data_IF_154404139494
#
_entry.id   IF_154404139494
#
_cell.length_a   1.000
_cell.length_b   1.000
_cell.length_c   1.000
_cell.angle_alpha   90.00
_cell.angle_beta   90.00
_cell.angle_gamma   90.00
#
_symmetry.space_group_name_H-M   'P 1'
#
loop_
_entity.id
_entity.type
_entity.pdbx_description
1 polymer ?
#
# COMPACT_ATOMS: atom_id res chain seq x y z
N UNK A 1 -11.05 10.10 -9.62
CA UNK A 1 -10.88 8.93 -10.06
C UNK A 1 -12.55 8.16 -10.18
N UNK A 2 -12.77 7.48 -11.21
CA UNK A 2 -13.95 7.45 -11.59
C UNK A 2 -14.26 5.96 -10.88
N UNK A 3 -15.50 5.43 -10.27
CA UNK A 3 -15.74 4.55 -9.31
C UNK A 3 -15.62 3.40 -9.41
N UNK A 4 -15.06 2.92 -10.80
CA UNK A 4 -14.73 1.57 -11.43
C UNK A 4 -13.61 0.99 -10.30
N UNK A 5 -12.47 1.97 -10.03
CA UNK A 5 -11.36 1.56 -9.29
C UNK A 5 -11.09 0.58 -8.05
N UNK A 6 -12.91 0.60 -7.50
CA UNK A 6 -12.96 0.04 -6.44
C UNK A 6 -13.42 -1.63 -6.30
N UNK A 7 -13.36 -2.13 -7.38
CA UNK A 7 -13.76 -3.00 -7.80
C UNK A 7 -12.45 -4.21 -7.88
N UNK A 8 -10.98 -3.45 -7.66
CA UNK A 8 -9.78 -4.05 -7.72
C UNK A 8 -9.34 -4.52 -6.85
N UNK A 9 -8.31 -6.19 -6.96
CA UNK A 9 -7.93 -6.86 -6.21
C UNK A 9 -7.36 -6.20 -5.00
N UNK A 10 -6.79 -5.45 -4.61
CA UNK A 10 -6.20 -4.49 -4.06
C UNK A 10 -6.87 -3.43 -3.28
N UNK A 11 -7.85 -3.53 -3.12
CA UNK A 11 -8.43 -2.73 -2.59
C UNK A 11 -8.60 -2.82 -0.97
N UNK A 12 -8.14 -4.32 -0.45
CA UNK A 12 -7.74 -3.91 1.13
C UNK A 12 -6.54 -3.65 1.52
N UNK A 13 -5.25 -3.42 0.80
CA UNK A 13 -4.32 -2.19 0.74
C UNK A 13 -4.66 -1.04 0.64
N UNK A 14 -5.96 -0.68 0.03
CA UNK A 14 -6.19 0.35 -0.59
C UNK A 14 -5.05 1.03 -1.45
N UNK A 15 -4.37 0.57 -2.34
CA UNK A 15 -3.35 1.06 -3.25
C UNK A 15 -4.15 0.72 -4.51
N UNK A 16 -3.81 1.15 -5.70
CA UNK A 16 -4.57 0.52 -7.04
C UNK A 16 -3.54 0.80 -8.17
N UNK A 17 -3.92 0.78 -9.07
CA UNK A 17 -3.07 0.85 -10.38
C UNK A 17 -2.54 2.40 -10.63
N UNK A 18 -1.36 2.63 -10.99
CA UNK A 18 -0.58 1.46 -11.66
C UNK A 18 0.27 0.57 -10.65
N UNK A 19 -0.01 1.32 -9.17
CA UNK A 19 0.82 0.83 -8.22
C UNK A 19 0.80 -0.63 -7.99
N UNK A 20 0.04 -1.36 -8.87
CA UNK A 20 -0.80 -3.05 -8.55
C UNK A 20 -0.19 -3.68 -9.64
N UNK A 21 0.59 -3.30 -10.12
CA UNK A 21 0.64 -4.15 -12.16
C UNK A 21 2.33 -3.82 -11.95
N UNK A 22 2.66 -4.86 -12.50
CA UNK A 22 4.15 -5.42 -12.66
C UNK A 22 4.75 -4.52 -13.82
N UNK A 23 3.60 -4.12 -14.68
CA UNK A 23 4.30 -3.56 -15.53
C UNK A 23 4.00 -1.54 -15.46
N UNK A 24 3.56 -1.42 -14.33
CA UNK A 24 4.25 0.02 -13.32
C UNK A 24 5.14 0.07 -13.13
N UNK A 25 5.86 -1.03 -12.82
CA UNK A 25 7.30 -0.83 -12.83
C UNK A 25 8.69 -0.77 -13.83
N UNK A 26 8.74 0.47 -13.47
CA UNK A 26 9.79 0.97 -14.51
C UNK A 26 11.28 0.18 -14.33
N UNK A 27 12.49 -0.19 -15.17
CA UNK A 27 13.77 -0.40 -14.83
C UNK A 27 14.64 -0.01 -15.93
N UNK A 28 15.85 0.65 -15.34
CA UNK A 28 16.67 1.03 -16.55
C UNK A 28 18.11 -0.30 -16.31
N UNK A 29 18.37 -1.01 -17.68
CA UNK A 29 19.45 -1.73 -17.31
C UNK A 29 20.56 -1.31 -17.36
N UNK A 30 20.92 -0.06 -17.93
CA UNK A 30 22.28 0.60 -17.96
C UNK A 30 22.38 1.19 -16.63
N UNK A 31 21.68 1.61 -15.56
CA UNK A 31 21.75 2.29 -14.89
C UNK A 31 21.79 1.61 -13.51
N UNK A 32 20.86 0.12 -13.59
CA UNK A 32 20.12 -0.53 -12.38
C UNK A 32 18.77 0.23 -12.06
N UNK A 33 18.30 1.33 -12.06
CA UNK A 33 17.73 2.00 -11.50
C UNK A 33 15.87 1.52 -11.68
N UNK A 34 15.55 1.21 -10.70
CA UNK A 34 13.76 1.07 -10.84
C UNK A 34 13.60 2.23 -9.75
N UNK A 35 11.71 1.96 -10.70
CA UNK A 35 10.46 2.86 -9.67
C UNK A 35 9.48 2.63 -10.43
N UNK A 36 8.37 3.02 -9.82
CA UNK A 36 7.27 3.30 -10.31
C UNK A 36 6.90 4.24 -11.71
N UNK A 37 6.23 3.42 -12.74
CA UNK A 37 6.62 4.64 -13.55
C UNK A 37 5.71 5.96 -13.67
N UNK A 38 6.27 6.88 -14.27
CA UNK A 38 5.93 8.48 -13.67
C UNK A 38 6.26 8.91 -12.50
N UNK A 39 7.11 8.58 -11.42
CA UNK A 39 7.25 8.68 -10.51
C UNK A 39 9.22 9.49 -10.77
N UNK A 40 8.92 10.14 -11.56
CA UNK A 40 10.65 10.75 -11.65
C UNK A 40 10.56 12.11 -11.38
N UNK A 41 9.04 12.84 -11.81
CA UNK A 41 9.19 14.68 -11.57
C UNK A 41 9.77 15.35 -10.36
N UNK A 42 9.43 14.67 -9.31
CA UNK A 42 10.24 15.09 -7.84
C UNK A 42 11.40 14.49 -7.73
N UNK A 43 11.85 14.31 -8.02
CA UNK A 43 13.27 13.10 -8.11
C UNK A 43 14.35 14.95 -7.46
N UNK A 44 15.25 14.86 -6.69
CA UNK A 44 15.40 16.56 -6.22
C UNK A 44 17.19 16.16 -6.66
N UNK A 45 18.30 16.76 -6.81
CA UNK A 45 19.43 16.52 -7.46
C UNK A 45 20.29 15.76 -5.96
N UNK A 46 19.98 15.79 -4.90
CA UNK A 46 20.74 15.39 -3.67
C UNK A 46 20.03 13.50 -3.42
N UNK A 47 18.44 13.06 -3.62
CA UNK A 47 18.59 11.94 -3.97
C UNK A 47 18.95 11.31 -5.33
N UNK A 48 19.35 11.81 -6.08
CA UNK A 48 19.92 11.18 -7.43
C UNK A 48 21.57 10.96 -7.20
N UNK A 49 22.11 12.01 -6.67
CA UNK A 49 23.42 11.27 -6.21
C UNK A 49 23.41 10.23 -5.11
N UNK A 50 22.64 10.38 -4.25
CA UNK A 50 22.82 8.63 -3.15
C UNK A 50 22.29 7.99 -3.65
N UNK A 51 21.50 7.85 -4.41
CA UNK A 51 21.19 6.81 -5.48
C UNK A 51 21.99 6.16 -6.51
N UNK A 52 22.97 7.70 -7.15
CA UNK A 52 23.97 7.03 -8.12
C UNK A 52 25.20 6.31 -7.75
N UNK A 53 25.20 7.19 -5.98
CA UNK A 53 26.63 6.46 -5.07
C UNK A 53 26.01 4.64 -4.87
N UNK A 54 24.69 4.44 -4.42
CA UNK A 54 24.40 3.38 -4.04
C UNK A 54 24.28 2.07 -5.60
N UNK A 55 23.89 2.62 -6.33
CA UNK A 55 23.83 1.36 -7.46
C UNK A 55 25.47 1.39 -8.32
N UNK A 56 25.72 2.76 -8.16
CA UNK A 56 27.50 2.30 -8.62
C UNK A 56 28.31 0.92 -7.45
N UNK A 57 27.66 0.84 -6.45
CA UNK A 57 28.05 -0.40 -5.45
C UNK A 57 27.60 -1.71 -6.07
N UNK A 58 26.07 -1.50 -6.02
CA UNK A 58 25.16 -2.64 -5.67
C UNK A 58 24.50 -2.84 -7.49
N UNK A 59 25.14 -2.38 -8.57
CA UNK A 59 24.35 -2.65 -9.81
C UNK A 59 25.75 -3.12 -11.00
N UNK A 60 25.54 -4.24 -11.06
CA UNK A 60 26.42 -4.52 -12.60
C UNK A 60 25.36 -4.57 -14.04
N UNK A 61 25.77 -4.04 -15.06
CA UNK A 61 25.23 -4.09 -16.43
C UNK A 61 25.10 -5.71 -16.20
N UNK A 62 23.87 -6.04 -16.73
CA UNK A 62 23.29 -7.42 -17.37
C UNK A 62 22.20 -7.53 -17.64
N UNK A 63 21.64 -8.79 -17.28
CA UNK A 63 20.07 -9.08 -17.65
C UNK A 63 19.18 -8.78 -16.73
N UNK A 64 18.39 -8.32 -17.10
CA UNK A 64 17.53 -7.15 -16.32
C UNK A 64 17.06 -8.91 -14.88
N UNK A 65 16.96 -7.41 -13.55
CA UNK A 65 16.62 -8.69 -12.92
C UNK A 65 15.18 -9.42 -12.74
N UNK A 66 15.00 -10.29 -12.11
CA UNK A 66 13.80 -10.92 -11.44
C UNK A 66 13.03 -9.80 -10.90
N UNK A 67 11.61 -10.29 -10.81
CA UNK A 67 10.51 -9.13 -10.41
C UNK A 67 10.55 -9.04 -8.60
N UNK A 68 11.04 -10.33 -7.92
CA UNK A 68 11.53 -10.04 -6.77
C UNK A 68 12.73 -9.05 -6.56
N UNK A 69 13.65 -9.36 -6.86
CA UNK A 69 14.84 -8.67 -7.02
C UNK A 69 14.94 -6.59 -7.01
N UNK A 70 13.71 -6.88 -8.24
CA UNK A 70 13.17 -5.46 -8.56
C UNK A 70 12.42 -4.86 -7.47
N UNK A 71 11.74 -5.34 -6.91
CA UNK A 71 10.93 -4.87 -5.57
C UNK A 71 11.72 -4.47 -4.18
N UNK A 72 12.45 -5.91 -3.94
CA UNK A 72 13.84 -5.27 -3.24
C UNK A 72 14.62 -3.82 -3.52
N UNK A 73 14.98 -3.75 -4.91
CA UNK A 73 15.73 -2.90 -5.31
C UNK A 73 14.92 -1.72 -5.02
N UNK A 74 13.33 -1.48 -5.13
CA UNK A 74 12.65 -0.42 -4.93
C UNK A 74 12.89 0.14 -4.29
N UNK A 75 12.76 -0.87 -2.92
CA UNK A 75 12.36 -0.61 -1.32
C UNK A 75 13.42 0.08 -0.86
N UNK A 76 15.07 -0.56 -1.61
CA UNK A 76 15.86 0.52 -1.14
C UNK A 76 16.50 1.73 -1.32
N UNK A 77 16.16 1.70 -3.07
CA UNK A 77 15.50 3.18 -3.86
C UNK A 77 15.28 4.31 -3.09
N UNK A 78 14.12 4.10 -2.70
CA UNK A 78 12.56 4.64 -2.40
C UNK A 78 13.66 5.10 -0.44
N UNK A 79 14.22 4.19 -0.06
CA UNK A 79 14.56 4.18 1.84
C UNK A 79 15.92 5.76 1.10
N UNK A 80 16.17 5.93 -0.06
CA UNK A 80 17.39 6.89 -0.08
C UNK A 80 16.50 8.56 -0.30
N UNK A 81 15.58 8.40 -1.30
CA UNK A 81 14.83 9.35 -1.68
C UNK A 81 13.91 10.15 -0.33
N UNK A 82 13.88 11.44 -0.87
CA UNK A 82 13.04 12.29 0.07
C UNK A 82 11.55 12.59 -0.46
N UNK A 83 10.27 11.78 0.17
CA UNK A 83 9.37 11.62 0.09
C UNK A 83 8.38 11.71 0.93
N UNK A 84 7.32 12.37 1.14
CA UNK A 84 6.31 12.31 2.59
C UNK A 84 5.91 11.38 2.98
N UNK A 85 4.93 11.58 3.73
CA UNK A 85 4.60 10.34 4.61
C UNK A 85 3.62 9.14 3.85
N UNK A 86 3.08 10.24 3.53
CA UNK A 86 1.86 9.66 2.68
C UNK A 86 2.37 8.66 1.35
N UNK A 87 3.02 9.32 0.58
CA UNK A 87 3.88 8.39 -0.65
C UNK A 87 4.52 7.28 0.37
N UNK A 88 5.09 7.28 1.31
CA UNK A 88 6.20 6.22 1.75
C UNK A 88 4.90 4.90 2.12
N UNK A 89 4.02 5.53 3.25
CA UNK A 89 2.91 4.35 3.55
C UNK A 89 2.57 3.88 2.25
N UNK A 90 1.72 4.20 1.16
CA UNK A 90 1.23 4.05 -0.43
C UNK A 90 2.57 3.00 -0.98
N UNK A 91 3.61 3.71 -0.89
CA UNK A 91 5.09 2.81 -1.27
C UNK A 91 4.66 1.26 -0.47
N UNK A 92 4.94 1.39 1.11
CA UNK A 92 5.00 0.23 1.48
C UNK A 92 3.75 -1.18 0.87
N UNK A 93 2.55 -0.18 1.36
CA UNK A 93 1.40 -1.33 0.81
C UNK A 93 1.09 -1.89 -0.86
N UNK A 94 1.91 -0.82 -1.83
CA UNK A 94 2.09 -1.15 -3.08
C UNK A 94 3.03 -2.40 -3.13
N UNK A 95 4.31 -2.69 -2.33
CA UNK A 95 4.88 -3.21 -2.39
C UNK A 95 4.50 -4.66 -1.65
N UNK A 96 4.10 -4.38 -0.69
CA UNK A 96 3.06 -5.24 0.55
C UNK A 96 1.89 -6.98 -0.91
N UNK A 97 1.16 -5.78 -1.53
CA UNK A 97 0.62 -6.20 -2.44
C UNK A 97 1.19 -6.93 -4.08
N UNK A 98 1.97 -6.45 -3.67
CA UNK A 98 3.02 -7.18 -5.16
C UNK A 98 3.98 -7.99 -4.38
N UNK A 99 4.11 -8.24 -3.43
CA UNK A 99 4.70 -9.48 -3.06
C UNK A 99 3.80 -10.79 -2.85
N UNK A 100 2.58 -10.19 -1.83
CA UNK A 100 1.61 -11.15 -1.64
C UNK A 100 0.62 -11.88 -3.38
N UNK A 101 0.94 -10.97 -4.27
CA UNK A 101 0.52 -11.69 -5.44
C UNK A 101 1.29 -12.48 -6.12
N UNK A 102 2.79 -12.24 -5.42
CA UNK A 102 4.16 -13.09 -6.33
C UNK A 102 4.45 -14.26 -5.24
N UNK A 103 3.77 -14.56 -4.07
CA UNK A 103 3.67 -15.67 -3.28
C UNK A 103 4.87 -15.45 -2.40
N UNK A 104 5.75 -14.05 -1.92
CA UNK A 104 6.17 -14.13 -1.20
C UNK A 104 5.56 -13.32 0.02
N UNK A 105 4.78 -14.46 0.70
CA UNK A 105 4.20 -13.79 1.98
C UNK A 105 4.63 -13.06 3.20
N UNK A 106 6.14 -13.74 3.17
CA UNK A 106 6.80 -13.53 4.25
C UNK A 106 7.03 -11.71 4.36
N UNK A 107 7.19 -10.98 3.24
CA UNK A 107 7.83 -9.88 2.50
C UNK A 107 6.43 -9.26 2.68
N UNK A 108 5.43 -9.33 2.04
CA UNK A 108 3.90 -8.74 2.60
C UNK A 108 3.69 -8.59 3.65
N UNK A 109 4.02 -9.44 4.25
CA UNK A 109 3.78 -9.18 5.91
C UNK A 109 4.80 -8.43 6.84
N UNK A 110 5.86 -8.68 6.15
CA UNK A 110 7.11 -7.45 6.85
C UNK A 110 6.28 -5.97 6.81
N UNK A 111 5.88 -5.68 5.16
CA UNK A 111 5.84 -4.53 4.59
C UNK A 111 4.16 -3.90 4.87
N UNK A 112 3.79 -4.99 5.49
CA UNK A 112 1.93 -4.57 6.09
C UNK A 112 2.70 -3.73 7.68
N UNK A 113 3.32 -4.51 8.22
CA UNK A 113 3.93 -3.85 9.89
C UNK A 113 4.17 -2.66 9.76
N UNK A 114 5.23 -2.45 9.26
CA UNK A 114 6.24 -1.21 8.47
C UNK A 114 4.70 -0.08 8.56
N UNK A 115 3.61 -0.61 7.31
CA UNK A 115 2.74 0.29 7.02
C UNK A 115 2.03 0.71 7.82
N UNK A 116 1.49 -0.66 8.86
CA UNK A 116 0.82 -0.14 9.96
C UNK A 116 1.00 0.89 11.49
N UNK A 117 2.36 0.44 11.08
CA UNK A 117 2.74 1.24 11.91
C UNK A 117 3.25 2.71 11.97
N UNK A 118 3.72 3.31 10.55
CA UNK A 118 3.71 4.80 10.46
C UNK A 118 1.75 5.05 10.40
N UNK A 119 1.07 4.16 9.62
CA UNK A 119 -0.40 4.77 9.80
C UNK A 119 -0.89 5.25 11.52
N UNK A 120 -0.60 4.48 12.05
CA UNK A 120 -0.66 4.95 13.35
C UNK A 120 -0.29 5.96 13.76
N UNK A 121 1.10 6.32 13.93
CA UNK A 121 1.66 7.41 13.87
C UNK A 121 1.05 8.72 13.18
N UNK A 122 0.58 8.54 11.64
CA UNK A 122 -0.09 9.47 11.22
C UNK A 122 -1.55 9.68 11.77
N UNK A 123 -2.28 8.71 11.92
CA UNK A 123 -3.29 9.23 12.42
C UNK A 123 -3.30 9.53 13.99
N UNK A 124 -2.35 9.54 15.10
CA UNK A 124 -2.33 10.35 15.86
C UNK A 124 -2.30 12.22 15.87
N UNK A 125 -1.64 12.16 14.19
CA UNK A 125 -1.76 13.77 13.97
C UNK A 125 -3.16 13.96 13.42
N UNK A 126 -3.63 13.90 13.40
CA UNK A 126 -4.82 13.85 12.80
C UNK A 126 -4.95 14.29 11.44
N UNK A 127 -4.80 13.28 10.55
CA UNK A 127 -4.62 13.43 8.99
C UNK A 127 -6.38 13.83 8.63
N UNK A 128 -5.90 14.33 6.78
CA UNK A 128 -7.78 14.77 6.43
C UNK A 128 -8.61 14.08 6.60
N UNK A 129 -9.67 13.97 6.39
CA UNK A 129 -10.62 12.96 6.64
C UNK A 129 -10.69 11.94 5.92
N UNK A 130 -10.30 12.26 4.42
CA UNK A 130 -10.08 10.99 2.88
C UNK A 130 -9.21 9.72 3.99
N UNK A 131 -8.25 10.81 4.10
CA UNK A 131 -6.45 9.45 4.63
C UNK A 131 -7.04 9.43 5.69
N UNK A 132 -8.08 9.59 6.99
CA UNK A 132 -8.27 8.97 8.16
C UNK A 132 -8.78 7.82 7.67
N UNK A 133 -9.95 8.17 6.76
CA UNK A 133 -10.92 6.59 6.06
C UNK A 133 -10.10 5.83 5.87
N UNK A 134 -9.08 6.07 5.00
CA UNK A 134 -8.11 5.16 4.45
C UNK A 134 -7.30 4.30 5.41
N UNK A 135 -6.79 4.52 6.16
CA UNK A 135 -5.85 4.52 7.22
C UNK A 135 -6.47 3.66 8.17
N UNK A 136 -7.69 4.32 9.19
CA UNK A 136 -8.78 3.46 9.29
C UNK A 136 -8.94 1.90 9.29
N UNK A 137 -9.42 2.20 8.02
CA UNK A 137 -10.06 0.99 7.04
C UNK A 137 -8.48 -0.10 6.97
N UNK A 138 -7.54 0.55 6.36
CA UNK A 138 -6.43 -0.41 6.37
C UNK A 138 -6.07 -0.67 7.82
N UNK A 139 -5.46 0.00 8.89
CA UNK A 139 -5.37 -0.58 9.82
C UNK A 139 -6.20 -2.10 10.11
N UNK A 140 -7.41 -1.69 10.36
CA UNK A 140 -8.35 -2.88 10.60
C UNK A 140 -8.25 -3.84 9.71
N UNK A 141 -7.97 -4.21 8.20
CA UNK A 141 -7.57 -5.15 7.38
C UNK A 141 -6.18 -6.00 8.26
N UNK A 142 -5.26 -5.14 7.83
CA UNK A 142 -4.00 -5.34 8.96
C UNK A 142 -4.19 -6.06 10.05
N UNK A 143 -4.74 -5.56 11.06
CA UNK A 143 -4.67 -6.11 12.68
C UNK A 143 -5.49 -7.71 12.65
N UNK A 144 -6.27 -7.68 11.55
CA UNK A 144 -6.84 -8.86 11.32
C UNK A 144 -6.08 -9.88 10.71
N UNK A 145 -5.45 -9.54 9.45
CA UNK A 145 -4.62 -10.32 8.76
C UNK A 145 -3.28 -10.98 9.93
N UNK A 146 -3.03 -10.02 10.76
CA UNK A 146 -2.28 -10.53 12.10
C UNK A 146 -2.87 -10.82 13.35
N UNK A 147 -4.04 -11.33 13.48
CA UNK A 147 -5.08 -11.95 14.70
C UNK A 147 -5.00 -11.34 15.75
N UNK A 148 -5.08 -10.07 15.69
CA UNK A 148 -5.31 -8.87 16.11
C UNK A 148 -6.85 -8.56 16.14
N UNK A 149 -7.50 -9.46 16.46
CA UNK A 149 -9.18 -8.82 16.82
C UNK A 149 -9.75 -7.82 16.98
N UNK A 150 -9.06 -7.73 18.44
CA UNK A 150 -10.01 -6.37 19.34
C UNK A 150 -9.40 -5.59 18.51
N UNK A 151 -7.79 -4.79 18.30
CA UNK A 151 -7.34 -4.01 17.50
C UNK A 151 -8.25 -3.68 16.54
N UNK A 152 -8.45 -4.60 15.44
CA UNK A 152 -9.37 -5.09 14.32
C UNK A 152 -10.74 -3.79 14.62
N UNK A 153 -11.39 -4.70 15.42
CA UNK A 153 -12.70 -3.95 15.48
C UNK A 153 -12.57 -2.62 16.47
N UNK A 154 -11.46 -2.25 17.13
CA UNK A 154 -11.49 -0.62 17.71
C UNK A 154 -10.94 0.01 16.54
N UNK A 155 -10.42 -0.09 15.53
CA UNK A 155 -10.35 0.21 14.15
C UNK A 155 -11.43 0.64 13.70
N UNK A 156 -12.49 -0.61 12.98
CA UNK A 156 -13.59 -0.50 12.66
C UNK A 156 -15.00 0.53 13.73
N UNK A 157 -14.51 0.65 14.75
CA UNK A 157 -15.64 1.74 15.43
C UNK A 157 -15.42 2.80 15.12
N UNK A 158 -14.25 3.19 15.21
CA UNK A 158 -13.57 4.54 14.75
C UNK A 158 -13.58 4.81 13.41
N UNK A 159 -13.75 3.71 12.32
CA UNK A 159 -13.74 4.35 11.05
C UNK A 159 -15.53 4.40 10.70
N UNK A 160 -16.16 3.97 11.81
CA UNK A 160 -17.98 3.43 11.38
C UNK A 160 -18.30 4.85 12.22
N UNK A 161 -17.26 5.74 13.26
CA UNK A 161 -17.97 7.03 13.56
C UNK A 161 -16.94 7.96 12.68
N UNK A 162 -16.28 7.68 12.21
CA UNK A 162 -15.45 9.06 11.02
C UNK A 162 -16.76 8.72 9.49
N UNK A 163 -17.31 7.70 9.55
CA UNK A 163 -17.72 7.55 8.25
C UNK A 163 -19.27 8.47 8.43
N UNK A 164 -19.76 7.88 9.60
CA UNK A 164 -21.22 8.77 9.97
C UNK A 164 -21.21 10.32 10.40
N UNK A 165 -20.10 10.75 10.63
CA UNK A 165 -19.71 12.40 10.92
C UNK A 165 -19.19 12.89 9.72
N UNK A 166 -19.21 12.11 8.53
CA UNK A 166 -18.53 13.10 7.09
C UNK A 166 -20.08 14.07 6.75
N UNK A 167 -19.39 14.93 6.74
CA UNK A 167 -20.15 16.20 6.09
C UNK A 167 -19.63 16.26 4.51
N UNK A 168 -18.40 16.09 4.14
CA UNK A 168 -17.69 16.39 2.78
C UNK A 168 -19.12 15.33 1.97
N UNK A 169 -19.22 15.98 1.07
CA UNK A 169 -20.16 15.19 -0.14
C UNK A 169 -19.33 15.03 -0.96
N UNK A 170 -18.09 15.57 -1.29
CA UNK A 170 -16.97 14.97 -2.57
C UNK A 170 -16.22 13.52 -1.87
N UNK A 171 -16.85 13.35 -1.06
CA UNK A 171 -16.33 11.95 -0.22
C UNK A 171 -17.15 10.80 0.18
N UNK A 172 -19.17 11.00 -0.69
CA UNK A 172 -19.59 10.39 -0.27
C UNK A 172 -19.61 8.78 -0.96
N UNK A 173 -19.33 9.10 -2.25
CA UNK A 173 -18.87 7.47 -3.04
C UNK A 173 -17.91 6.53 -2.07
N UNK A 174 -16.38 7.52 -1.64
CA UNK A 174 -15.86 6.95 -0.80
C UNK A 174 -16.30 6.17 0.47
N UNK A 175 -17.67 6.74 1.06
CA UNK A 175 -17.80 6.46 2.33
C UNK A 175 -18.73 5.29 1.89
N UNK A 176 -19.16 5.49 1.39
CA UNK A 176 -20.47 4.43 0.72
C UNK A 176 -19.42 3.24 0.51
N UNK A 177 -18.43 3.41 -0.78
CA UNK A 177 -17.52 2.11 -0.77
C UNK A 177 -16.53 1.87 0.43
N UNK A 178 -16.38 1.96 1.42
CA UNK A 178 -15.92 1.67 2.42
C UNK A 178 -16.76 1.45 3.56
N UNK A 179 -17.98 1.43 3.62
CA UNK A 179 -18.70 1.14 4.27
C UNK A 179 -19.19 -0.45 3.95
N UNK A 180 -19.46 -0.38 2.67
CA UNK A 180 -19.56 -2.15 2.03
C UNK A 180 -18.39 -2.58 1.89
N UNK A 181 -17.49 -2.31 2.13
CA UNK A 181 -16.01 -3.01 1.93
C UNK A 181 -15.66 -3.40 3.21
N UNK A 182 -16.03 -2.23 4.40
CA UNK A 182 -15.53 -2.93 5.96
C UNK A 182 -16.29 -4.13 5.95
N UNK A 183 -17.01 -4.62 5.45
CA UNK A 183 -17.74 -5.50 6.19
C UNK A 183 -17.52 -6.91 5.68
N UNK A 184 -16.42 -7.15 5.05
CA UNK A 184 -15.51 -8.10 4.54
C UNK A 184 -14.41 -8.17 5.81
N UNK A 185 -13.82 -7.03 6.70
CA UNK A 185 -12.67 -7.53 7.50
C UNK A 185 -12.78 -8.50 8.12
N UNK A 186 -13.98 -8.35 8.65
CA UNK A 186 -14.01 -9.95 9.67
C UNK A 186 -13.89 -11.10 9.47
N UNK A 187 -13.84 -11.49 8.18
CA UNK A 187 -13.49 -12.58 7.07
C UNK A 187 -11.90 -12.71 6.81
N UNK A 188 -11.38 -12.17 7.34
CA UNK A 188 -9.93 -12.04 6.92
C UNK A 188 -9.24 -13.20 7.89
N UNK A 189 -8.85 -14.19 7.18
CA UNK A 189 -8.09 -15.10 8.20
C UNK A 189 -6.82 -14.70 8.26
N UNK A 190 -6.49 -15.34 9.71
CA UNK A 190 -5.41 -14.73 10.16
C UNK A 190 -3.76 -15.73 9.29
N UNK A 191 -2.77 -15.08 9.00
CA UNK A 191 -1.73 -15.33 8.24
C UNK A 191 -2.17 -15.77 7.00
N UNK A 192 -3.52 -15.91 6.47
CA UNK A 192 -3.73 -15.76 5.19
C UNK A 192 -3.55 -15.12 4.09
N UNK A 193 -4.20 -15.00 3.15
CA UNK A 193 -3.99 -13.80 2.30
C UNK A 193 -5.09 -12.59 2.83
N UNK A 194 -4.55 -11.33 2.48
CA UNK A 194 -5.38 -10.14 3.29
C UNK A 194 -6.77 -10.19 2.49
N UNK A 195 -6.56 -10.51 1.02
CA UNK A 195 -8.43 -10.56 0.97
C UNK A 195 -8.71 -11.46 1.17
N UNK A 196 -10.08 -11.57 2.04
CA UNK A 196 -10.98 -13.04 2.48
C UNK A 196 -11.46 -13.45 1.63
N UNK A 197 -11.10 -15.21 1.15
CA UNK A 197 -12.46 -15.79 0.48
C UNK A 197 -13.52 -15.41 1.00
N UNK A 198 -14.17 -14.77 -0.06
CA UNK A 198 -15.48 -14.64 -0.16
C UNK A 198 -16.31 -15.79 -0.72
N UNK A 199 -17.08 -16.79 -0.15
CA UNK A 199 -17.92 -17.44 -0.80
C UNK A 199 -18.97 -16.92 -1.70
N UNK A 200 -18.76 -16.75 -3.00
CA UNK A 200 -19.33 -16.28 -4.05
C UNK A 200 -20.59 -15.40 -3.65
N UNK A 201 -20.86 -14.06 -3.55
CA UNK A 201 -22.08 -13.34 -3.53
C UNK A 201 -23.09 -14.17 -4.88
N UNK A 202 -23.47 -14.61 -4.73
CA UNK A 202 -24.53 -15.55 -6.26
C UNK A 202 -25.35 -13.74 -7.21
N UNK A 203 -24.60 -13.81 -8.06
CA UNK A 203 -24.98 -12.22 -9.00
C UNK A 203 -26.63 -11.66 -8.37
#
# INVERSE_FOLDING_TARGET
YGSYIYNWPSKYDQVFWPLTDTHGIWFCASSGFVAFIGDFKDMTDADRAKIAAYLAKNHKPGAEPELMDKLQRMEDLYALRTKDKTFQITLLRALAYLHEEHGDQAGATRLRHKALEEIRRVLTAEPGEQQRFEYLFVSAAYERKFGNDKASDEALKKLDTALANNKNEKLADYVKYLTELKQDVPRIAPGGRLAPELLDKKP
#
